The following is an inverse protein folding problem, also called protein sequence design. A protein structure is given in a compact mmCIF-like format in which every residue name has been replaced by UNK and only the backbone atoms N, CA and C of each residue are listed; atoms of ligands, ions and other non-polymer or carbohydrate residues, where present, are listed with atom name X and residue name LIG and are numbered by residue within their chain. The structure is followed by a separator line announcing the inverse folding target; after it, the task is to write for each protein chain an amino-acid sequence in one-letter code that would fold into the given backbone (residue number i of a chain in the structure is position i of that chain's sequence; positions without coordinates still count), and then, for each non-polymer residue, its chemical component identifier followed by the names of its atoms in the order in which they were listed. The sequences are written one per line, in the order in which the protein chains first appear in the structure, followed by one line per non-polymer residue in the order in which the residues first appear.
data_IF_567727855186
#
_entry.id   IF_567727855186
#
_cell.length_a   1.000
_cell.length_b   1.000
_cell.length_c   1.000
_cell.angle_alpha   90.00
_cell.angle_beta   90.00
_cell.angle_gamma   90.00
#
_symmetry.space_group_name_H-M   'P 1'
#
loop_
_entity.id
_entity.type
_entity.pdbx_description
1 polymer ?
#
# COMPACT_ATOMS: atom_id res chain seq x y z
N UNK A 1 -41.74 -23.98 18.43
CA UNK A 1 -42.00 -23.59 19.64
C UNK A 1 -40.30 -22.37 19.87
N UNK A 2 -39.39 -22.55 20.72
CA UNK A 2 -38.32 -21.23 20.95
C UNK A 2 -38.42 -20.37 19.48
N UNK A 3 -39.13 -20.69 18.49
CA UNK A 3 -39.03 -19.68 17.78
C UNK A 3 -40.09 -18.70 17.69
N UNK A 4 -41.02 -18.18 18.66
CA UNK A 4 -41.67 -17.44 18.37
C UNK A 4 -41.36 -16.00 19.11
N UNK A 5 -40.43 -16.34 20.22
CA UNK A 5 -39.58 -15.58 21.03
C UNK A 5 -38.68 -14.89 20.40
N UNK A 6 -37.61 -16.02 19.49
CA UNK A 6 -36.79 -15.37 18.63
C UNK A 6 -36.54 -14.94 17.75
N UNK A 7 -38.34 -15.16 16.76
CA UNK A 7 -38.88 -14.24 15.88
C UNK A 7 -39.44 -12.83 16.01
N UNK A 8 -39.78 -12.57 17.18
CA UNK A 8 -40.23 -11.27 17.63
C UNK A 8 -38.95 -10.81 17.99
N UNK A 9 -37.69 -11.53 18.85
CA UNK A 9 -36.56 -10.68 18.77
C UNK A 9 -35.71 -9.87 17.55
N UNK A 10 -36.33 -10.57 16.29
CA UNK A 10 -35.42 -10.62 15.07
C UNK A 10 -36.26 -9.32 14.28
N UNK A 11 -37.79 -9.45 14.75
CA UNK A 11 -38.57 -8.46 14.07
C UNK A 11 -38.24 -6.99 14.65
N UNK A 12 -38.10 -6.96 16.07
CA UNK A 12 -38.01 -5.94 16.57
C UNK A 12 -36.33 -5.13 16.62
N UNK A 13 -34.84 -6.04 16.06
CA UNK A 13 -34.13 -6.12 15.72
C UNK A 13 -34.17 -4.93 14.11
N UNK A 14 -34.66 -5.60 13.38
CA UNK A 14 -35.30 -5.51 12.24
C UNK A 14 -35.59 -4.05 12.30
N UNK A 15 -36.81 -3.74 12.98
CA UNK A 15 -36.96 -2.26 12.74
C UNK A 15 -36.58 -1.31 13.49
N UNK A 16 -35.92 -1.98 14.67
CA UNK A 16 -35.05 -0.75 15.53
C UNK A 16 -33.96 -0.35 14.68
N UNK A 17 -33.15 -1.35 13.95
CA UNK A 17 -32.07 -0.84 12.48
C UNK A 17 -32.93 0.28 11.57
N UNK A 18 -33.82 -0.23 11.01
CA UNK A 18 -34.58 0.42 9.96
C UNK A 18 -35.04 2.25 10.29
N UNK A 19 -35.75 1.82 11.46
CA UNK A 19 -35.32 3.44 12.27
C UNK A 19 -34.27 3.80 12.18
N UNK A 20 -33.18 3.65 13.00
CA UNK A 20 -31.80 4.00 12.95
C UNK A 20 -30.89 3.96 11.60
N UNK A 21 -31.10 3.58 10.43
CA UNK A 21 -30.80 3.81 9.00
C UNK A 21 -31.72 5.00 8.53
N UNK A 22 -32.65 4.80 9.00
CA UNK A 22 -34.20 6.52 8.53
C UNK A 22 -33.24 7.28 8.68
N UNK A 23 -33.18 7.74 11.00
CA UNK A 23 -32.52 8.70 11.05
C UNK A 23 -30.84 8.74 11.02
N UNK A 24 -30.15 7.91 10.50
CA UNK A 24 -28.52 8.25 10.53
C UNK A 24 -28.36 7.95 8.51
N UNK A 25 -28.58 8.72 7.97
CA UNK A 25 -27.98 7.94 6.19
C UNK A 25 -26.78 7.58 6.40
N UNK A 26 -25.60 8.41 7.45
CA UNK A 26 -24.23 7.89 7.24
C UNK A 26 -23.99 6.81 7.94
N UNK A 27 -24.96 6.14 8.76
CA UNK A 27 -24.56 4.29 9.56
C UNK A 27 -23.51 3.81 8.65
N UNK A 28 -22.47 3.12 9.29
CA UNK A 28 -21.23 2.95 8.67
C UNK A 28 -22.07 1.13 8.26
N UNK A 29 -21.95 0.85 7.01
CA UNK A 29 -22.45 -0.55 6.58
C UNK A 29 -21.84 -0.92 5.81
N UNK A 30 -20.77 -0.17 5.24
CA UNK A 30 -19.70 -0.79 4.64
C UNK A 30 -18.41 -1.04 5.52
N UNK A 31 -17.14 -1.09 4.30
CA UNK A 31 -15.43 -1.79 5.20
C UNK A 31 -16.09 -2.28 6.44
N UNK A 32 -16.65 -3.58 6.61
CA UNK A 32 -16.22 -4.71 7.08
C UNK A 32 -15.91 -5.58 6.36
N UNK A 33 -14.45 -6.80 7.04
CA UNK A 33 -13.80 -7.53 6.04
C UNK A 33 -13.88 -8.38 7.07
N UNK A 34 -13.85 -10.21 6.15
CA UNK A 34 -13.35 -10.74 7.01
C UNK A 34 -12.25 -11.31 7.22
N UNK A 35 -11.74 -11.10 8.31
CA UNK A 35 -10.08 -11.10 8.75
C UNK A 35 -9.49 -11.77 9.50
N UNK A 36 -10.97 -13.04 9.97
CA UNK A 36 -10.38 -14.06 10.98
C UNK A 36 -8.97 -14.75 10.56
N UNK A 37 -9.21 -15.04 8.92
CA UNK A 37 -7.94 -16.06 8.64
C UNK A 37 -6.45 -14.68 8.69
N UNK A 38 -6.43 -13.62 8.35
CA UNK A 38 -5.26 -12.78 8.41
C UNK A 38 -4.67 -12.65 9.98
N UNK A 39 -6.12 -12.54 11.07
CA UNK A 39 -5.79 -12.59 12.58
C UNK A 39 -5.44 -14.18 13.01
N UNK A 40 -5.83 -15.41 12.26
CA UNK A 40 -5.00 -16.65 12.73
C UNK A 40 -4.07 -16.47 12.09
N UNK A 41 -3.09 -16.24 11.41
CA UNK A 41 -1.89 -16.54 10.45
C UNK A 41 -1.37 -15.11 11.26
N UNK A 42 -1.39 -14.53 11.88
CA UNK A 42 -0.77 -13.50 12.90
C UNK A 42 -0.18 -14.70 14.10
N UNK A 43 -1.11 -15.36 14.56
CA UNK A 43 -0.63 -15.99 15.76
C UNK A 43 0.34 -16.81 15.82
N UNK A 44 1.14 -17.49 13.99
CA UNK A 44 1.68 -17.97 14.23
C UNK A 44 3.13 -17.79 14.31
N UNK A 45 4.34 -18.27 14.38
CA UNK A 45 5.60 -17.45 14.73
C UNK A 45 6.18 -17.36 13.59
N UNK A 46 6.99 -16.61 12.89
CA UNK A 46 7.58 -15.88 11.60
C UNK A 46 6.41 -15.86 10.29
N UNK A 47 5.59 -15.80 10.86
CA UNK A 47 4.10 -15.06 10.07
C UNK A 47 4.43 -13.40 10.15
N UNK A 48 3.93 -12.86 8.66
CA UNK A 48 3.63 -11.55 9.05
C UNK A 48 2.30 -11.19 7.91
N UNK A 49 1.75 -10.25 8.43
CA UNK A 49 0.45 -9.62 7.71
C UNK A 49 0.70 -8.42 6.55
N UNK A 50 0.10 -8.83 5.59
CA UNK A 50 0.41 -7.92 4.60
C UNK A 50 -0.22 -6.99 4.54
N UNK A 51 0.27 -5.62 3.98
CA UNK A 51 -0.33 -4.82 3.55
C UNK A 51 -1.83 -4.21 3.47
N UNK A 52 -2.13 -5.31 2.78
CA UNK A 52 -3.87 -5.47 2.44
C UNK A 52 -4.57 -5.73 3.80
N UNK A 53 -4.08 -7.21 4.26
CA UNK A 53 -4.72 -7.41 5.66
C UNK A 53 -4.41 -6.45 7.14
N UNK A 54 -3.40 -5.53 7.15
CA UNK A 54 -3.44 -4.23 8.07
C UNK A 54 -4.78 -3.69 7.67
N UNK A 55 -4.85 -2.80 6.19
CA UNK A 55 -6.07 -2.27 5.91
C UNK A 55 -7.23 -2.17 6.09
N UNK A 56 -7.57 -4.26 5.67
CA UNK A 56 -8.96 -4.12 5.68
C UNK A 56 -8.99 -4.62 7.63
N UNK A 57 -7.83 -5.27 8.22
CA UNK A 57 -8.15 -4.93 9.50
C UNK A 57 -8.38 -3.39 10.31
N UNK A 58 -7.82 -2.56 9.82
CA UNK A 58 -7.96 -1.24 10.22
C UNK A 58 -9.29 -0.73 9.84
N UNK A 59 -10.00 -1.03 8.60
CA UNK A 59 -11.61 -0.74 8.30
C UNK A 59 -12.50 -1.15 9.20
N UNK A 60 -12.36 -2.79 9.09
CA UNK A 60 -12.82 -3.49 9.95
C UNK A 60 -13.18 -2.98 11.36
N UNK A 61 -12.15 -2.72 12.18
CA UNK A 61 -12.02 -2.27 13.44
C UNK A 61 -12.53 -0.64 13.56
N UNK A 62 -12.27 0.03 13.14
CA UNK A 62 -13.10 1.34 12.68
C UNK A 62 -14.33 1.35 12.67
N UNK A 63 -15.12 0.64 11.72
CA UNK A 63 -16.67 0.58 11.33
C UNK A 63 -17.30 -0.33 12.49
N UNK A 64 -16.80 -1.22 13.18
CA UNK A 64 -17.19 -1.72 14.27
C UNK A 64 -17.12 -0.92 15.37
N UNK A 65 -16.00 -0.40 16.10
CA UNK A 65 -16.34 1.30 16.60
C UNK A 65 -17.58 1.85 16.64
N UNK A 66 -17.18 2.33 15.78
CA UNK A 66 -18.22 3.40 15.04
C UNK A 66 -19.66 2.96 15.16
N UNK A 67 -19.64 1.49 15.09
CA UNK A 67 -21.52 1.38 15.21
C UNK A 67 -21.86 0.74 16.42
N UNK A 68 -20.97 0.21 17.25
CA UNK A 68 -20.82 0.03 18.90
C UNK A 68 -20.93 1.55 19.83
N UNK A 69 -20.57 2.21 19.36
CA UNK A 69 -20.71 3.85 19.64
C UNK A 69 -21.95 4.23 19.69
N UNK A 70 -22.34 3.91 18.17
CA UNK A 70 -23.63 4.69 18.07
C UNK A 70 -24.53 3.60 19.16
N UNK A 71 -24.52 2.08 19.30
CA UNK A 71 -25.48 1.64 19.60
C UNK A 71 -25.68 1.62 21.35
N UNK A 72 -24.40 2.33 21.75
CA UNK A 72 -23.92 2.15 22.85
C UNK A 72 -23.99 4.12 23.37
N UNK A 73 -24.63 4.87 23.21
CA UNK A 73 -24.87 6.16 23.62
C UNK A 73 -24.28 6.42 25.36
N UNK A 74 -23.54 7.31 25.04
CA UNK A 74 -22.96 7.90 27.20
C UNK A 74 -24.86 8.15 27.52
N UNK A 75 -25.37 8.51 26.91
CA UNK A 75 -26.86 9.19 27.32
C UNK A 75 -28.00 8.39 26.75
N UNK A 76 -28.79 7.94 28.06
CA UNK A 76 -29.77 7.11 27.70
C UNK A 76 -31.38 6.99 26.85
N UNK A 77 -31.32 9.00 26.78
CA UNK A 77 -31.89 9.83 25.64
C UNK A 77 -31.93 9.54 24.80
N UNK A 78 -30.54 9.42 24.19
CA UNK A 78 -30.37 8.69 22.83
C UNK A 78 -30.38 7.66 22.45
N UNK A 79 -30.71 6.57 23.32
CA UNK A 79 -30.61 5.27 22.91
C UNK A 79 -31.40 4.67 21.57
N UNK A 80 -31.17 4.39 20.94
CA UNK A 80 -31.80 4.13 19.64
C UNK A 80 -32.74 3.10 19.58
N UNK A 81 -32.11 1.69 20.53
CA UNK A 81 -32.77 0.05 20.83
C UNK A 81 -32.38 -0.19 21.66
N UNK A 82 -33.45 -0.90 21.95
CA UNK A 82 -32.99 -1.97 23.36
C UNK A 82 -32.44 -3.00 22.58
N UNK A 83 -33.01 -3.65 21.23
CA UNK A 83 -32.96 -4.77 21.09
C UNK A 83 -31.32 -4.95 20.47
N UNK A 84 -30.96 -3.93 19.60
CA UNK A 84 -29.92 -3.54 18.74
C UNK A 84 -28.77 -3.62 20.25
N UNK A 85 -28.97 -2.77 21.11
CA UNK A 85 -28.40 -2.15 22.35
C UNK A 85 -28.17 -4.31 22.89
N UNK A 86 -28.78 -4.43 22.84
CA UNK A 86 -28.67 -5.79 23.44
C UNK A 86 -28.00 -6.85 22.77
N UNK A 87 -28.12 -6.69 20.83
CA UNK A 87 -27.24 -7.95 19.90
C UNK A 87 -25.63 -7.40 20.28
N UNK A 88 -25.33 -5.96 20.68
CA UNK A 88 -24.19 -5.91 20.28
C UNK A 88 -23.25 -5.40 21.53
N UNK A 89 -23.96 -5.77 22.56
CA UNK A 89 -24.05 -6.53 24.00
C UNK A 89 -22.29 -7.08 24.22
N UNK A 90 -21.45 -7.05 24.74
CA UNK A 90 -20.33 -7.46 24.71
C UNK A 90 -18.97 -7.59 23.52
N UNK A 91 -19.66 -6.61 22.67
CA UNK A 91 -18.42 -6.64 21.44
C UNK A 91 -17.77 -5.77 21.75
N UNK A 92 -16.33 -5.90 21.74
CA UNK A 92 -15.03 -4.88 22.23
C UNK A 92 -14.82 -4.47 21.06
N UNK A 93 -13.91 -3.41 21.56
CA UNK A 93 -13.28 -2.20 20.59
C UNK A 93 -12.30 -1.96 20.72
N UNK A 94 -11.41 -1.74 19.66
CA UNK A 94 -9.95 -1.54 20.15
C UNK A 94 -9.37 -0.38 19.30
N UNK A 95 -9.83 0.75 19.72
CA UNK A 95 -9.30 2.15 19.39
C UNK A 95 -8.15 2.33 19.24
N UNK A 96 -7.16 1.99 20.24
CA UNK A 96 -5.83 2.19 20.33
C UNK A 96 -5.23 1.51 19.18
N UNK A 97 -5.64 0.30 18.71
CA UNK A 97 -5.15 -0.33 17.80
C UNK A 97 -5.58 -0.25 16.54
N UNK A 98 -6.51 0.81 16.31
CA UNK A 98 -6.17 1.41 14.91
C UNK A 98 -5.45 2.22 15.14
N UNK A 99 -5.07 3.12 15.80
CA UNK A 99 -4.14 4.74 15.89
C UNK A 99 -2.82 3.59 15.61
N UNK A 100 -2.82 2.47 16.13
CA UNK A 100 -1.09 2.09 15.89
C UNK A 100 -1.02 1.95 14.73
N UNK A 101 -2.00 0.74 13.99
CA UNK A 101 -1.96 0.20 12.20
C UNK A 101 -2.06 1.91 11.74
N UNK A 102 -2.65 3.18 12.07
CA UNK A 102 -2.37 4.34 11.47
C UNK A 102 -1.21 5.11 11.40
N UNK A 103 -0.33 4.22 12.37
CA UNK A 103 1.39 4.62 12.36
C UNK A 103 1.96 3.93 11.05
N UNK A 104 1.53 2.60 10.99
CA UNK A 104 2.06 1.77 10.05
C UNK A 104 1.54 2.27 8.33
N UNK A 105 0.45 2.24 8.20
CA UNK A 105 -0.05 2.10 7.00
C UNK A 105 -1.01 3.69 6.84
N UNK A 106 -0.80 3.49 5.32
CA UNK A 106 -1.28 5.16 5.27
C UNK A 106 -2.92 4.91 4.70
N UNK A 107 -3.79 5.80 4.55
CA UNK A 107 -4.83 5.98 4.02
C UNK A 107 -5.36 4.84 3.02
N UNK A 108 -4.13 5.02 1.94
CA UNK A 108 -4.33 4.36 0.38
C UNK A 108 -4.19 2.20 0.69
N UNK A 109 -3.52 2.31 2.10
CA UNK A 109 -3.42 1.12 2.37
C UNK A 109 -1.63 0.86 2.36
N UNK A 110 -1.30 1.26 1.95
CA UNK A 110 0.36 1.06 2.04
C UNK A 110 1.14 1.93 3.26
N UNK A 111 2.54 1.00 3.47
CA UNK A 111 3.34 1.08 4.22
C UNK A 111 4.28 2.60 4.52
N UNK A 112 3.79 3.10 5.22
CA UNK A 112 4.05 4.31 5.83
C UNK A 112 6.16 4.63 5.77
N UNK A 113 6.44 5.49 5.19
CA UNK A 113 7.72 5.49 5.56
C UNK A 113 8.50 5.39 6.45
N UNK A 114 7.79 5.92 7.69
CA UNK A 114 7.60 6.27 9.28
C UNK A 114 7.95 5.24 9.71
N UNK A 115 7.23 4.12 9.10
CA UNK A 115 6.20 3.15 9.65
C UNK A 115 7.92 2.17 10.74
N UNK A 116 8.64 2.02 10.41
CA UNK A 116 10.33 2.00 11.57
C UNK A 116 11.44 3.09 10.96
N UNK A 117 12.05 3.31 12.19
CA UNK A 117 13.36 4.66 11.28
C UNK A 117 14.45 2.94 10.59
N UNK A 118 14.48 1.77 10.55
CA UNK A 118 14.76 1.35 9.42
C UNK A 118 14.57 1.44 8.06
N UNK A 119 13.22 1.27 8.25
CA UNK A 119 12.76 1.67 6.36
C UNK A 119 12.84 2.75 6.35
N UNK A 120 12.78 4.08 7.16
CA UNK A 120 12.86 5.38 6.69
C UNK A 120 13.93 5.87 6.21
N UNK A 121 15.48 5.04 6.86
CA UNK A 121 16.33 5.38 5.90
C UNK A 121 16.84 4.28 5.13
N UNK A 122 16.36 3.01 5.02
CA UNK A 122 16.70 2.63 3.26
C UNK A 122 15.75 3.48 2.31
N UNK A 123 14.15 3.99 2.42
CA UNK A 123 13.40 4.50 1.38
C UNK A 123 14.53 5.89 1.38
N UNK A 124 14.52 6.68 1.93
CA UNK A 124 15.65 7.69 1.91
C UNK A 124 17.00 7.33 0.64
N UNK A 125 18.17 6.44 1.71
CA UNK A 125 18.84 5.75 0.69
C UNK A 125 18.59 4.90 -0.60
N UNK A 126 17.76 4.42 -1.08
CA UNK A 126 17.20 3.80 -2.48
C UNK A 126 16.56 5.50 -3.10
N UNK A 127 16.56 6.31 -2.53
CA UNK A 127 15.47 7.95 -3.40
C UNK A 127 16.90 8.32 -4.00
N UNK A 128 17.78 8.33 -3.00
CA UNK A 128 19.12 9.20 -3.03
C UNK A 128 19.56 8.60 -3.97
N UNK A 129 20.00 7.03 -4.25
CA UNK A 129 20.62 6.50 -4.85
C UNK A 129 19.99 6.54 -6.38
N UNK A 130 18.76 6.16 -6.64
CA UNK A 130 17.79 6.61 -7.60
C UNK A 130 17.85 8.00 -8.67
N UNK A 131 17.91 8.87 -7.20
CA UNK A 131 18.26 10.09 -8.04
C UNK A 131 19.09 10.52 -8.69
N UNK A 132 20.82 10.19 -8.04
CA UNK A 132 21.86 9.97 -7.92
C UNK A 132 22.05 9.22 -9.93
N UNK A 133 21.26 8.04 -10.24
CA UNK A 133 21.57 7.68 -11.72
C UNK A 133 20.87 8.18 -12.65
N UNK A 134 19.19 8.56 -11.99
CA UNK A 134 19.14 9.59 -13.08
C UNK A 134 19.84 10.73 -13.63
N UNK A 135 20.23 11.54 -12.87
CA UNK A 135 21.24 12.51 -12.79
C UNK A 135 22.17 12.30 -14.14
N UNK A 136 23.32 11.49 -13.64
CA UNK A 136 24.30 10.84 -14.54
C UNK A 136 23.94 10.14 -15.87
N UNK A 137 22.66 9.29 -15.90
CA UNK A 137 22.26 9.47 -17.32
C UNK A 137 21.64 10.17 -17.94
N UNK A 138 20.90 10.77 -17.78
CA UNK A 138 20.16 11.98 -18.37
C UNK A 138 21.66 13.13 -19.03
N UNK A 139 22.34 13.45 -17.66
CA UNK A 139 23.90 13.78 -17.86
C UNK A 139 24.52 13.54 -19.27
N UNK A 140 24.43 12.17 -19.46
CA UNK A 140 25.51 11.54 -20.11
C UNK A 140 24.83 11.24 -21.94
N UNK A 141 23.06 11.42 -21.85
CA UNK A 141 22.32 11.33 -23.11
C UNK A 141 22.35 12.96 -23.37
N UNK A 142 22.22 13.72 -22.37
CA UNK A 142 22.46 15.35 -23.03
C UNK A 142 23.75 15.68 -24.11
N UNK A 143 24.33 15.10 -23.30
CA UNK A 143 26.24 15.18 -23.85
C UNK A 143 26.19 14.67 -25.24
N UNK A 144 25.49 13.27 -25.52
CA UNK A 144 25.35 12.54 -26.33
C UNK A 144 24.40 13.49 -27.42
N UNK A 145 23.36 13.70 -27.29
CA UNK A 145 22.62 14.58 -27.83
C UNK A 145 23.00 16.04 -28.32
N UNK A 146 24.04 16.64 -27.78
CA UNK A 146 24.66 17.79 -28.25
C UNK A 146 26.07 17.24 -29.07
N UNK A 147 26.38 15.98 -29.11
CA UNK A 147 27.49 15.99 -29.90
C UNK A 147 26.93 15.36 -31.43
N UNK A 148 25.81 15.14 -31.31
CA UNK A 148 24.76 14.60 -32.40
C UNK A 148 24.75 13.39 -32.58
N UNK A 149 25.31 12.60 -31.72
CA UNK A 149 25.32 10.91 -31.53
C UNK A 149 24.39 10.63 -31.39
N UNK A 150 22.97 10.70 -30.66
CA UNK A 150 21.64 10.31 -30.35
C UNK A 150 21.09 11.89 -30.63
N UNK A 151 19.24 11.08 -30.98
CA UNK A 151 18.29 12.21 -31.55
C UNK A 151 17.91 12.45 -30.22
N UNK A 152 17.46 14.10 -30.60
CA UNK A 152 17.25 14.70 -28.83
C UNK A 152 15.86 14.49 -28.40
N UNK A 153 15.33 13.80 -29.39
CA UNK A 153 13.96 12.86 -28.43
C UNK A 153 13.44 11.93 -27.90
N UNK A 154 14.83 11.23 -27.83
CA UNK A 154 15.38 10.21 -27.14
C UNK A 154 15.35 10.05 -26.02
N UNK A 155 14.95 9.59 -24.53
CA UNK A 155 14.68 9.36 -23.33
C UNK A 155 15.48 7.86 -22.93
N UNK A 156 15.55 7.41 -21.75
CA UNK A 156 16.14 6.54 -20.88
C UNK A 156 15.01 5.52 -20.86
N UNK A 157 15.43 4.06 -20.71
CA UNK A 157 14.38 3.47 -20.56
C UNK A 157 14.39 2.45 -19.66
N UNK A 158 13.86 1.88 -19.29
CA UNK A 158 13.84 0.57 -18.29
C UNK A 158 14.05 -0.58 -18.50
N UNK A 159 15.08 -1.46 -18.63
CA UNK A 159 15.39 -2.96 -18.93
C UNK A 159 15.96 -3.44 -17.76
N UNK A 160 15.34 -4.48 -17.51
CA UNK A 160 15.90 -5.68 -16.30
C UNK A 160 15.81 -4.53 -14.97
N UNK A 161 15.01 -4.29 -14.83
CA UNK A 161 14.92 -3.39 -13.68
C UNK A 161 16.01 -1.80 -13.57
N UNK A 162 16.85 -1.86 -14.62
CA UNK A 162 17.74 -0.96 -14.52
C UNK A 162 18.02 0.29 -15.43
N UNK A 163 17.75 1.53 -15.50
CA UNK A 163 17.46 2.89 -16.58
C UNK A 163 18.91 2.40 -17.32
N UNK A 164 18.70 2.55 -18.58
CA UNK A 164 19.34 2.38 -19.63
C UNK A 164 19.38 3.19 -20.73
N UNK A 165 20.24 3.43 -21.75
CA UNK A 165 20.01 4.65 -23.01
C UNK A 165 19.95 3.42 -24.03
N UNK A 166 18.71 4.12 -24.70
CA UNK A 166 18.61 3.33 -26.14
C UNK A 166 19.64 3.92 -27.23
N UNK A 167 20.51 3.30 -27.86
CA UNK A 167 21.59 3.72 -28.93
C UNK A 167 21.51 3.01 -30.05
N UNK A 168 21.86 3.31 -31.20
CA UNK A 168 22.02 2.74 -32.39
C UNK A 168 23.37 1.58 -32.34
N UNK A 169 23.31 0.03 -32.56
CA UNK A 169 24.10 -0.32 -32.10
C UNK A 169 25.74 0.28 -32.29
N UNK A 170 25.99 0.77 -33.86
CA UNK A 170 27.19 1.24 -34.32
C UNK A 170 27.71 2.59 -33.10
N UNK A 171 26.60 3.15 -32.33
CA UNK A 171 27.11 4.01 -31.41
C UNK A 171 27.57 3.10 -29.70
N UNK A 172 27.46 1.91 -29.78
CA UNK A 172 27.70 1.47 -28.27
C UNK A 172 29.33 1.64 -28.03
N UNK A 173 30.30 2.19 -28.72
CA UNK A 173 31.31 1.76 -28.43
C UNK A 173 31.89 3.31 -28.05
N UNK A 174 30.57 4.14 -28.25
CA UNK A 174 31.20 5.88 -27.45
C UNK A 174 30.43 5.89 -26.24
N UNK A 175 29.42 4.86 -25.68
CA UNK A 175 28.67 5.16 -24.56
C UNK A 175 29.76 3.46 -24.17
N UNK A 176 30.69 3.93 -22.90
CA UNK A 176 30.65 3.18 -22.56
C UNK A 176 29.63 1.84 -21.52
N UNK A 177 29.41 0.72 -21.30
CA UNK A 177 28.27 0.17 -20.40
C UNK A 177 28.17 -1.38 -21.28
N UNK A 178 27.62 -1.95 -20.27
CA UNK A 178 26.78 -2.99 -20.28
C UNK A 178 25.34 -3.26 -20.94
N UNK A 179 25.30 -3.63 -22.21
CA UNK A 179 24.34 -3.88 -23.35
C UNK A 179 22.88 -5.12 -22.32
N UNK A 180 21.89 -4.68 -21.79
CA UNK A 180 21.33 -5.81 -20.89
C UNK A 180 20.43 -5.70 -22.32
N UNK A 181 19.74 -4.99 -23.35
CA UNK A 181 18.40 -5.45 -24.49
C UNK A 181 18.80 -5.17 -26.19
N UNK A 182 17.91 -5.46 -26.98
CA UNK A 182 17.66 -4.86 -27.89
C UNK A 182 16.66 -5.00 -28.53
N UNK A 183 16.41 -3.67 -29.53
CA UNK A 183 15.28 -3.89 -30.30
C UNK A 183 14.93 -5.32 -31.18
N UNK A 184 13.57 -5.65 -31.12
CA UNK A 184 13.37 -6.94 -32.15
C UNK A 184 13.88 -6.42 -33.71
N UNK A 185 13.67 -5.15 -34.38
CA UNK A 185 14.61 -5.24 -35.01
C UNK A 185 16.55 -5.25 -35.24
N UNK A 186 16.88 -5.35 -34.45
CA UNK A 186 18.22 -4.55 -33.74
C UNK A 186 19.05 -3.88 -34.12
N UNK A 187 17.99 -2.62 -34.11
CA UNK A 187 18.31 -1.19 -34.70
C UNK A 187 18.63 -0.30 -33.24
N UNK A 188 18.29 -1.20 -32.32
CA UNK A 188 18.56 0.00 -30.62
C UNK A 188 19.22 -0.97 -29.97
N UNK A 189 20.00 -0.74 -29.27
CA UNK A 189 20.61 -1.31 -28.08
C UNK A 189 20.59 -0.69 -27.09
N UNK A 190 20.02 -1.56 -25.65
CA UNK A 190 19.93 -1.15 -24.75
C UNK A 190 21.02 -0.58 -23.76
N UNK A 191 21.67 0.14 -22.95
CA UNK A 191 22.63 0.38 -22.69
C UNK A 191 22.67 0.80 -21.23
N UNK A 192 23.61 0.19 -20.48
CA UNK A 192 23.49 1.05 -18.78
C UNK A 192 25.09 1.29 -18.93
N UNK A 193 25.11 2.69 -18.34
CA UNK A 193 26.43 3.21 -18.65
C UNK A 193 27.08 2.83 -17.80
N UNK A 194 28.69 2.54 -17.48
CA UNK A 194 29.91 2.12 -16.38
C UNK A 194 29.36 3.06 -15.79
N UNK A 195 29.47 4.00 -16.03
CA UNK A 195 29.30 5.28 -14.49
C UNK A 195 28.20 4.91 -13.31
N UNK A 196 26.97 4.40 -13.73
CA UNK A 196 25.77 3.97 -12.75
C UNK A 196 25.64 2.73 -12.68
N UNK A 197 26.86 1.39 -12.83
CA UNK A 197 26.25 -0.22 -12.65
C UNK A 197 26.88 -0.05 -10.84
N UNK A 198 27.80 0.37 -10.40
CA UNK A 198 27.29 0.49 -8.93
C UNK A 198 26.19 0.73 -7.56
N UNK A 199 25.94 2.23 -9.09
CA UNK A 199 24.46 2.68 -8.36
C UNK A 199 23.05 2.00 -8.54
N UNK A 200 23.05 0.89 -9.31
CA UNK A 200 22.12 0.34 -9.90
C UNK A 200 22.06 -0.97 -9.35
N UNK A 201 23.32 -1.56 -8.96
CA UNK A 201 23.62 -2.51 -7.89
C UNK A 201 23.20 -2.58 -6.51
N UNK A 202 23.54 -1.38 -5.97
CA UNK A 202 23.08 -0.56 -4.84
C UNK A 202 21.80 -0.71 -4.71
N UNK A 203 20.94 0.12 -5.79
CA UNK A 203 19.26 0.27 -5.83
C UNK A 203 18.87 -1.42 -5.38
N UNK A 204 19.41 -2.04 -6.32
CA UNK A 204 18.61 -3.37 -6.32
C UNK A 204 19.35 -3.97 -4.80
N UNK A 205 19.79 -3.77 -4.20
CA UNK A 205 20.34 -4.39 -2.80
C UNK A 205 19.25 -3.42 -1.49
N UNK A 206 19.26 -1.97 -1.70
CA UNK A 206 18.31 -1.60 -0.87
C UNK A 206 16.64 -2.51 -1.26
N UNK A 207 16.03 -2.33 -2.29
CA UNK A 207 15.00 -3.00 -2.54
C UNK A 207 14.91 -4.11 -2.10
N UNK A 208 15.54 -5.09 -1.83
CA UNK A 208 15.90 -6.25 -1.37
C UNK A 208 15.56 -6.13 -0.05
N UNK A 209 16.33 -5.51 0.89
CA UNK A 209 16.04 -5.29 2.40
C UNK A 209 14.80 -4.70 3.19
N UNK A 210 14.32 -3.68 1.42
CA UNK A 210 13.18 -2.96 2.23
C UNK A 210 11.74 -4.17 2.55
N UNK A 211 12.09 -5.20 1.35
CA UNK A 211 11.37 -6.07 1.10
C UNK A 211 11.40 -7.38 2.61
N UNK A 212 12.34 -7.48 3.44
CA UNK A 212 12.29 -7.67 4.80
C UNK A 212 11.72 -7.54 5.56
#
# INVERSE_FOLDING_TARGET
SDDVETVNEWHQQTDELRLLLEENPDFPLDNIFDVRESVSRARIANTHLEEEDFFHLRRSLDTIHKIVTILHPDDDEQMVGKALFLLSDGIATFPNLVQRIDQVIDKFGHMRDTASPELQRLRRELSRAEGSVSRTIYGILRAAQSDGLIDKDVTPAVRDGRLVIPVAPGLKRRINGIVHDESATGRTVFVEPTEVVEANNKIRELENDERR
#
